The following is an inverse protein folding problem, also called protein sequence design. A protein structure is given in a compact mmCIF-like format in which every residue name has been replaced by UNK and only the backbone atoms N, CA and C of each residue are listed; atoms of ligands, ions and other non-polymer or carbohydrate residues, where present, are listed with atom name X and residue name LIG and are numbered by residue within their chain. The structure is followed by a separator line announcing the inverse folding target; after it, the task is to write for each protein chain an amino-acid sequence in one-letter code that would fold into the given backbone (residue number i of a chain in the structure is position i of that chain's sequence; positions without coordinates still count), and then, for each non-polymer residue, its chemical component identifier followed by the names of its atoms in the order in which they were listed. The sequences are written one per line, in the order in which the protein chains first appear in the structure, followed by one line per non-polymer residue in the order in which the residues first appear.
data_IF_855111508733
#
_entry.id   IF_855111508733
#
_cell.length_a   1.000
_cell.length_b   1.000
_cell.length_c   1.000
_cell.angle_alpha   90.00
_cell.angle_beta   90.00
_cell.angle_gamma   90.00
#
_symmetry.space_group_name_H-M   'P 1'
#
loop_
_entity.id
_entity.type
_entity.pdbx_description
1 polymer ?
#
# COMPACT_ATOMS: atom_id res chain seq x y z
N UNK A 1 -8.01 -1.69 17.69
CA UNK A 1 -7.76 -1.09 17.05
C UNK A 1 -8.32 0.46 16.64
N UNK A 2 -7.68 1.29 15.97
CA UNK A 2 -8.00 2.60 16.21
C UNK A 2 -8.51 2.59 15.26
N UNK A 3 -9.38 3.89 14.66
CA UNK A 3 -10.04 4.60 13.61
C UNK A 3 -9.17 4.75 12.64
N UNK A 4 -7.84 5.57 12.63
CA UNK A 4 -6.72 5.75 11.83
C UNK A 4 -6.19 3.99 11.99
N UNK A 5 -6.55 3.28 12.17
CA UNK A 5 -5.33 2.18 11.74
C UNK A 5 -6.48 1.41 10.67
N UNK A 6 -7.68 1.22 11.27
CA UNK A 6 -8.70 0.64 10.62
C UNK A 6 -8.95 1.47 9.19
N UNK A 7 -8.94 2.92 9.10
CA UNK A 7 -8.46 3.32 7.61
C UNK A 7 -7.01 3.04 6.49
N UNK A 8 -6.16 3.43 7.71
CA UNK A 8 -4.90 2.89 6.28
C UNK A 8 -5.10 1.56 5.93
N UNK A 9 -5.95 0.69 6.32
CA UNK A 9 -5.77 -0.92 6.28
C UNK A 9 -6.35 -1.03 5.03
N UNK A 10 -7.62 0.27 5.17
CA UNK A 10 -8.43 0.27 4.27
C UNK A 10 -8.22 0.65 2.68
N UNK A 11 -7.31 1.32 2.75
CA UNK A 11 -6.38 2.08 1.61
C UNK A 11 -5.74 1.28 1.17
N UNK A 12 -4.74 0.37 1.89
CA UNK A 12 -3.70 -0.63 1.90
C UNK A 12 -4.37 -1.84 0.70
N UNK A 13 -5.98 -1.99 1.03
CA UNK A 13 -6.41 -3.12 0.43
C UNK A 13 -7.45 -2.53 -0.76
N UNK A 14 -7.42 -0.99 -1.00
CA UNK A 14 -8.40 -0.77 -2.08
C UNK A 14 -7.94 -1.21 -3.50
N UNK A 15 -6.89 -0.76 -3.38
CA UNK A 15 -5.63 -0.57 -5.32
C UNK A 15 -5.87 -2.28 -5.33
N UNK A 16 -5.30 -3.52 -4.74
CA UNK A 16 -5.37 -4.68 -4.60
C UNK A 16 -7.01 -5.02 -5.04
N UNK A 17 -7.70 -4.76 -4.53
CA UNK A 17 -9.33 -4.81 -4.53
C UNK A 17 -9.79 -4.47 -5.79
N UNK A 18 -9.48 -3.14 -6.39
CA UNK A 18 -9.93 -2.52 -7.45
C UNK A 18 -9.28 -3.40 -9.15
N UNK A 19 -8.30 -3.67 -8.83
CA UNK A 19 -7.29 -4.68 -9.23
C UNK A 19 -7.87 -5.71 -9.98
N UNK A 20 -8.81 -6.32 -9.13
CA UNK A 20 -9.06 -7.92 -8.27
C UNK A 20 -10.62 -7.90 -9.09
N UNK A 21 -11.24 -6.43 -9.11
CA UNK A 21 -13.12 -6.12 -9.64
C UNK A 21 -12.84 -4.97 -10.08
N UNK A 22 -12.41 -5.60 -11.88
CA UNK A 22 -12.13 -4.58 -12.84
C UNK A 22 -13.52 -3.88 -13.21
N UNK A 23 -13.78 -2.57 -13.19
CA UNK A 23 -15.13 -2.22 -13.40
C UNK A 23 -16.65 -2.12 -12.05
N UNK A 24 -15.83 -2.62 -11.21
CA UNK A 24 -16.78 -2.18 -10.05
C UNK A 24 -17.70 -1.37 -9.99
N UNK A 25 -18.87 -1.25 -8.94
CA UNK A 25 -19.95 -0.37 -9.05
C UNK A 25 -19.27 0.59 -7.46
N UNK A 26 -19.56 1.33 -7.22
CA UNK A 26 -19.50 2.34 -5.71
C UNK A 26 -19.88 1.68 -5.11
N UNK A 27 -21.35 1.35 -5.20
CA UNK A 27 -21.83 0.48 -4.12
C UNK A 27 -21.63 -0.96 -3.82
N UNK A 28 -21.26 -1.68 -4.92
CA UNK A 28 -20.38 -3.00 -4.27
C UNK A 28 -19.07 -2.46 -4.22
N UNK A 29 -18.29 -2.06 -4.19
CA UNK A 29 -17.18 -1.56 -3.61
C UNK A 29 -17.53 -0.92 -2.35
N UNK A 30 -18.39 -0.18 -1.77
CA UNK A 30 -18.30 0.20 -0.61
C UNK A 30 -19.11 -1.14 0.45
N UNK A 31 -19.74 -1.69 -0.22
CA UNK A 31 -20.00 -2.78 0.52
C UNK A 31 -19.29 -4.04 1.39
N UNK A 32 -18.21 -4.13 -0.25
CA UNK A 32 -17.26 -5.22 0.39
C UNK A 32 -16.15 -4.87 1.10
N UNK A 33 -15.99 -3.40 0.94
CA UNK A 33 -14.87 -2.46 1.99
C UNK A 33 -15.55 -1.90 3.67
N UNK A 34 -16.58 -2.30 3.77
CA UNK A 34 -17.88 -2.16 4.45
C UNK A 34 -17.21 -0.99 5.10
N UNK A 35 -17.37 0.67 4.13
CA UNK A 35 -17.94 1.69 4.21
C UNK A 35 -19.10 2.38 3.80
N UNK A 36 -19.54 3.60 3.96
CA UNK A 36 -20.15 4.82 3.17
C UNK A 36 -19.44 4.75 1.62
N UNK A 37 -20.83 5.08 0.56
CA UNK A 37 -20.03 5.29 -0.56
C UNK A 37 -19.40 6.41 -0.63
N UNK A 38 -19.81 7.60 0.33
CA UNK A 38 -18.84 8.90 0.30
C UNK A 38 -17.74 8.45 0.75
N UNK A 39 -17.24 7.63 2.27
CA UNK A 39 -15.98 7.23 2.47
C UNK A 39 -15.20 6.91 1.43
N UNK A 40 -16.29 5.95 0.80
CA UNK A 40 -14.93 5.41 -0.49
C UNK A 40 -14.69 6.50 -1.58
N UNK A 41 -15.86 7.06 -1.64
CA UNK A 41 -15.28 8.08 -3.19
C UNK A 41 -13.92 9.17 -1.98
N UNK A 42 -14.02 9.44 -0.85
CA UNK A 42 -12.74 10.63 -0.25
C UNK A 42 -11.61 9.85 -0.28
N UNK A 43 -11.89 8.03 0.01
CA UNK A 43 -10.34 7.39 -0.03
C UNK A 43 -9.85 6.80 -1.21
N UNK A 44 -10.47 6.84 -2.38
CA UNK A 44 -10.36 6.80 -3.77
C UNK A 44 -9.49 8.24 -4.29
N UNK A 45 -10.62 9.68 -3.82
CA UNK A 45 -9.55 10.87 -4.10
C UNK A 45 -8.17 11.08 -3.26
N UNK A 46 -7.87 10.32 -1.87
CA UNK A 46 -6.62 9.96 -1.20
C UNK A 46 -5.90 9.16 -1.78
N UNK A 47 -6.46 8.32 -2.21
CA UNK A 47 -5.40 7.55 -2.88
C UNK A 47 -4.60 7.88 -4.84
N UNK A 48 -5.36 9.01 -5.37
CA UNK A 48 -5.18 9.62 -6.39
C UNK A 48 -3.83 10.38 -6.59
N UNK A 49 -3.60 10.90 -5.02
CA UNK A 49 -2.70 11.83 -4.43
C UNK A 49 -1.05 10.92 -4.33
N UNK A 50 -1.24 9.71 -4.07
CA UNK A 50 -0.19 8.63 -3.73
C UNK A 50 0.27 8.35 -4.72
N UNK A 51 1.26 7.99 -4.43
CA UNK A 51 2.28 7.30 -6.18
C UNK A 51 4.00 7.20 -6.08
N UNK A 52 4.75 7.25 -6.80
CA UNK A 52 5.94 7.02 -7.12
C UNK A 52 6.83 8.52 -6.32
N UNK A 53 8.03 8.31 -6.30
CA UNK A 53 8.72 9.03 -5.91
C UNK A 53 8.65 10.37 -7.08
N UNK A 54 8.68 11.38 -6.91
CA UNK A 54 8.60 12.64 -7.87
C UNK A 54 7.86 13.62 -8.52
N UNK A 55 6.95 12.83 -8.41
CA UNK A 55 5.16 13.14 -8.14
C UNK A 55 4.94 14.00 -9.67
N UNK A 56 5.46 13.25 -10.54
CA UNK A 56 5.40 13.72 -11.99
C UNK A 56 3.82 12.97 -12.65
N UNK A 57 3.76 13.68 -13.76
CA UNK A 57 2.65 12.71 -14.62
C UNK A 57 3.33 11.41 -14.91
N UNK A 58 1.51 10.50 -14.65
CA UNK A 58 2.26 9.19 -14.42
C UNK A 58 2.71 8.69 -13.42
N UNK A 59 3.34 9.17 -12.29
CA UNK A 59 3.72 8.40 -10.90
C UNK A 59 2.62 8.05 -10.08
N UNK A 60 1.35 8.76 -10.26
CA UNK A 60 0.62 8.72 -9.22
C UNK A 60 -0.68 7.59 -9.31
N UNK A 61 -0.87 6.49 -7.93
CA UNK A 61 -2.18 5.86 -8.50
C UNK A 61 -3.19 6.37 -9.49
N UNK A 62 -3.45 5.95 -10.72
CA UNK A 62 -4.49 6.65 -11.18
C UNK A 62 -5.86 5.64 -11.58
N UNK A 63 -6.97 6.07 -11.71
CA UNK A 63 -8.31 5.71 -11.55
C UNK A 63 -9.15 6.26 -12.66
N UNK A 64 -9.70 4.92 -14.00
CA UNK A 64 -10.88 5.38 -14.35
C UNK A 64 -12.03 5.39 -14.11
N UNK A 65 -12.61 6.63 -14.22
CA UNK A 65 -14.49 6.61 -13.46
C UNK A 65 -15.28 7.02 -14.86
N UNK A 66 -15.74 5.67 -14.74
CA UNK A 66 -16.98 5.81 -15.70
C UNK A 66 -18.48 5.46 -15.75
N UNK A 67 -19.23 6.30 -15.43
CA UNK A 67 -20.47 6.26 -14.83
C UNK A 67 -20.45 5.96 -13.15
N UNK A 68 -20.90 4.78 -13.12
CA UNK A 68 -21.16 3.85 -11.66
C UNK A 68 -19.61 3.01 -11.12
N UNK A 69 -18.89 2.88 -11.88
CA UNK A 69 -17.89 2.15 -11.82
C UNK A 69 -16.26 2.94 -11.73
N UNK A 70 -15.54 1.66 -10.98
CA UNK A 70 -14.04 1.98 -10.63
C UNK A 70 -12.98 1.61 -11.51
N UNK A 71 -12.23 1.43 -12.03
CA UNK A 71 -11.15 0.68 -12.52
C UNK A 71 -9.33 1.66 -12.13
N UNK A 72 -8.71 0.82 -11.91
CA UNK A 72 -7.58 0.99 -11.89
C UNK A 72 -6.71 1.38 -13.11
N UNK A 73 -6.03 2.34 -13.26
CA UNK A 73 -5.26 2.51 -14.55
C UNK A 73 -3.50 2.48 -14.30
N UNK A 74 -3.29 2.20 -13.32
CA UNK A 74 -1.84 2.57 -12.30
C UNK A 74 -1.74 2.33 -10.75
N UNK A 75 -1.37 1.59 -10.80
CA UNK A 75 -1.21 0.97 -9.47
C UNK A 75 -0.24 1.97 -8.77
N UNK A 76 0.91 2.10 -9.22
CA UNK A 76 1.86 2.64 -8.10
C UNK A 76 2.55 1.38 -7.67
N UNK A 77 2.15 0.22 -8.08
CA UNK A 77 3.12 -1.15 -7.56
C UNK A 77 2.07 -1.28 -6.09
N UNK A 78 1.07 -0.81 -5.87
CA UNK A 78 0.06 -1.25 -4.64
C UNK A 78 -0.73 -2.65 -4.76
N UNK A 79 -0.88 -3.51 -6.33
CA UNK A 79 -1.34 -4.22 -6.75
C UNK A 79 -0.19 -5.90 -6.50
N UNK A 80 1.16 -5.61 -5.74
CA UNK A 80 2.00 -6.29 -5.62
C UNK A 80 2.42 -6.51 -3.68
N UNK A 81 2.60 -7.51 -3.49
CA UNK A 81 3.14 -8.21 -2.59
C UNK A 81 4.63 -6.82 -1.57
N UNK A 82 4.41 -6.55 -1.05
CA UNK A 82 5.98 -5.85 -0.69
C UNK A 82 6.74 -6.11 -0.75
N UNK A 83 7.98 -5.46 -1.41
CA UNK A 83 9.76 -6.13 -2.05
C UNK A 83 10.02 -4.93 -1.16
N UNK A 84 10.93 -5.48 -0.31
CA UNK A 84 12.32 -4.39 0.61
C UNK A 84 12.88 -4.89 0.16
N UNK A 85 13.92 -4.10 -0.10
CA UNK A 85 15.98 -3.93 -0.24
C UNK A 85 16.35 -4.42 0.78
N UNK A 86 17.34 -4.75 0.92
CA UNK A 86 18.39 -5.54 2.44
C UNK A 86 18.45 -4.01 3.03
N UNK A 87 18.79 -3.04 2.71
CA UNK A 87 18.61 -1.72 3.72
C UNK A 87 17.44 -1.08 3.77
N UNK A 88 16.01 -1.34 3.23
CA UNK A 88 14.57 -0.95 3.84
C UNK A 88 14.57 -1.70 4.83
N UNK A 89 14.61 -3.52 5.17
CA UNK A 89 14.17 -4.11 5.31
C UNK A 89 15.10 -3.52 7.02
N UNK A 90 16.81 -3.58 6.60
CA UNK A 90 17.21 -3.99 8.17
C UNK A 90 16.90 -1.91 8.87
N UNK A 91 16.92 -1.10 8.01
CA UNK A 91 16.26 -0.33 8.70
C UNK A 91 14.72 -0.24 9.42
N UNK A 92 14.08 -0.67 8.71
CA UNK A 92 13.20 -1.49 9.76
C UNK A 92 12.91 -2.30 10.71
N UNK A 93 13.63 -3.07 10.64
CA UNK A 93 13.79 -3.98 11.49
C UNK A 93 14.53 -3.45 12.96
N UNK A 94 15.70 -2.50 12.93
CA UNK A 94 16.52 -2.12 13.94
C UNK A 94 15.47 -0.81 14.55
N UNK A 95 14.28 -0.33 13.74
CA UNK A 95 13.44 0.88 14.20
C UNK A 95 12.55 0.23 15.27
N UNK A 96 11.85 -1.03 14.46
CA UNK A 96 10.60 -1.67 15.17
C UNK A 96 11.20 -2.13 16.49
N UNK A 97 12.48 -2.82 17.29
CA UNK A 97 13.03 -3.45 17.65
C UNK A 97 13.10 -2.16 18.57
N UNK A 98 13.89 -0.76 18.57
CA UNK A 98 14.07 0.12 19.64
C UNK A 98 12.82 0.61 20.25
N UNK A 99 11.55 0.70 19.37
CA UNK A 99 9.96 0.85 19.89
C UNK A 99 9.41 -0.07 20.54
N UNK A 100 10.09 -1.31 20.43
CA UNK A 100 9.81 -2.62 21.09
C UNK A 100 9.96 -2.55 22.62
N UNK A 101 11.29 -1.89 23.12
CA UNK A 101 11.94 -1.74 24.20
C UNK A 101 11.54 -0.20 24.79
N UNK A 102 10.86 0.57 24.30
CA UNK A 102 10.13 1.78 24.91
C UNK A 102 8.30 1.43 25.37
N UNK A 103 8.37 1.34 26.96
CA UNK A 103 7.10 1.00 27.33
C UNK A 103 6.32 2.09 26.96
N UNK A 104 4.93 1.15 26.24
CA UNK A 104 3.66 2.67 26.36
C UNK A 104 3.96 2.85 24.54
N UNK A 105 4.89 2.89 23.75
CA UNK A 105 4.70 3.05 22.74
C UNK A 105 4.16 2.75 21.51
N UNK A 106 4.22 1.11 21.64
CA UNK A 106 3.83 0.62 20.56
C UNK A 106 3.38 -1.11 21.19
N UNK A 107 2.84 -1.74 21.08
CA UNK A 107 2.13 -3.35 21.52
C UNK A 107 2.85 -4.18 21.13
N UNK A 108 3.98 -4.81 22.16
CA UNK A 108 5.02 -5.51 21.65
C UNK A 108 4.62 -6.52 20.96
N UNK A 109 3.84 -7.22 20.89
CA UNK A 109 2.80 -8.16 19.90
C UNK A 109 2.94 -8.35 18.64
N UNK A 110 2.57 -7.05 18.59
CA UNK A 110 2.23 -6.07 16.99
C UNK A 110 3.89 -5.98 16.34
N UNK A 111 4.65 -5.90 17.27
CA UNK A 111 6.22 -5.22 17.13
C UNK A 111 6.72 -6.76 16.20
N UNK A 112 6.39 -7.74 17.47
CA UNK A 112 7.10 -9.05 17.13
C UNK A 112 6.87 -9.80 16.11
N UNK A 113 5.32 -9.15 15.99
CA UNK A 113 4.31 -9.85 14.82
C UNK A 113 5.21 -9.49 13.37
N UNK A 114 5.23 -7.91 13.41
CA UNK A 114 5.62 -7.31 12.06
C UNK A 114 6.99 -7.79 11.87
N UNK A 115 8.50 -7.83 12.85
CA UNK A 115 9.71 -7.95 13.06
C UNK A 115 9.99 -9.51 12.13
N UNK A 116 9.35 -10.65 12.35
CA UNK A 116 8.80 -12.23 12.29
C UNK A 116 8.55 -11.62 10.40
N UNK A 117 7.46 -10.71 10.34
CA UNK A 117 7.17 -10.97 8.87
C UNK A 117 8.25 -10.24 7.74
N UNK A 118 9.22 -9.82 8.58
CA UNK A 118 10.07 -8.92 7.56
C UNK A 118 11.20 -9.98 7.46
N UNK A 119 11.64 -10.25 8.58
CA UNK A 119 12.91 -11.44 8.88
C UNK A 119 12.44 -12.54 7.31
N UNK A 120 11.00 -12.84 7.57
CA UNK A 120 10.69 -13.96 6.65
C UNK A 120 11.08 -13.26 5.33
N UNK A 121 10.33 -12.21 4.90
CA UNK A 121 10.23 -11.87 3.40
C UNK A 121 11.99 -11.70 2.91
N UNK A 122 12.93 -11.26 4.24
CA UNK A 122 14.19 -11.02 3.48
C UNK A 122 14.70 -12.20 3.05
N UNK A 123 14.62 -13.28 4.00
CA UNK A 123 14.93 -14.65 3.72
C UNK A 123 14.68 -15.29 2.43
N UNK A 124 13.77 -14.78 1.61
CA UNK A 124 13.31 -15.39 0.26
C UNK A 124 13.68 -15.15 -0.86
N UNK A 125 13.97 -15.61 -1.93
CA UNK A 125 15.36 -15.72 -2.94
C UNK A 125 14.80 -14.41 -3.77
N UNK A 126 15.43 -13.42 -4.70
CA UNK A 126 15.48 -12.27 -5.02
C UNK A 126 14.95 -12.39 -6.67
N UNK A 127 14.78 -13.50 -6.71
CA UNK A 127 14.89 -13.44 -8.79
C UNK A 127 14.15 -12.78 -9.56
N UNK A 128 13.61 -11.26 -9.29
CA UNK A 128 12.72 -10.85 -10.30
C UNK A 128 13.43 -9.55 -10.14
N UNK A 129 13.90 -9.16 -10.10
CA UNK A 129 14.59 -7.86 -10.14
C UNK A 129 15.01 -7.59 -11.83
N UNK A 130 14.46 -6.82 -12.28
CA UNK A 130 14.70 -5.65 -13.70
C UNK A 130 15.39 -5.02 -13.49
N UNK A 131 16.46 -4.88 -14.03
CA UNK A 131 17.59 -3.33 -13.78
C UNK A 131 16.77 -1.97 -14.37
N UNK A 132 16.48 -0.99 -13.58
CA UNK A 132 16.02 0.15 -14.12
C UNK A 132 16.42 0.93 -14.73
N UNK A 133 15.50 0.83 -16.12
CA UNK A 133 16.03 2.32 -17.44
C UNK A 133 16.78 2.98 -17.26
N UNK A 134 17.63 3.32 -17.87
CA UNK A 134 18.71 3.98 -18.31
C UNK A 134 18.28 5.36 -17.80
N UNK A 135 18.96 6.41 -16.91
CA UNK A 135 18.58 7.90 -17.01
C UNK A 135 18.90 8.71 -17.94
N UNK A 136 17.95 9.40 -18.86
CA UNK A 136 17.78 10.24 -20.14
C UNK A 136 18.48 11.31 -19.74
N UNK A 137 19.33 11.67 -19.95
CA UNK A 137 19.84 13.06 -19.20
C UNK A 137 19.22 13.54 -20.77
N UNK A 138 19.17 14.97 -20.88
CA UNK A 138 18.45 16.28 -20.93
C UNK A 138 20.06 17.38 -20.59
#
# INVERSE_FOLDING_TARGET
MTHVSARLVRLLNMVPYFTANPSVSYTKAAADLGVSRRQLEQDVKQLWMCGLPGYGPGDLIDFELTGDTITVTFSAGMDKPLRLTTREASGLLVALRALSDIPGVIDPAAARGAIAKIEAAVGGDPAGIPAPPPESEA
#
